data_IF_798288652851
#
_entry.id   IF_798288652851
#
_cell.length_a   1.000
_cell.length_b   1.000
_cell.length_c   1.000
_cell.angle_alpha   90.00
_cell.angle_beta   90.00
_cell.angle_gamma   90.00
#
_symmetry.space_group_name_H-M   'P 1'
#
loop_
_entity.id
_entity.type
_entity.pdbx_description
1 polymer ?
#
# COMPACT_ATOMS: atom_id res chain seq x y z
N UNK A 1 -10.72 -20.11 -37.06
CA UNK A 1 -11.32 -20.14 -35.87
C UNK A 1 -10.74 -19.47 -34.65
N UNK A 2 -11.92 -17.93 -34.71
CA UNK A 2 -11.40 -17.26 -33.62
C UNK A 2 -11.31 -17.80 -32.02
N UNK A 3 -10.26 -17.62 -31.38
CA UNK A 3 -10.50 -18.33 -29.98
C UNK A 3 -11.01 -16.41 -29.01
N UNK A 4 -11.86 -16.13 -29.35
CA UNK A 4 -12.18 -14.97 -28.41
C UNK A 4 -12.06 -15.22 -26.92
N UNK A 5 -10.65 -14.56 -26.81
CA UNK A 5 -10.32 -14.25 -24.57
C UNK A 5 -11.56 -14.06 -24.16
N UNK A 6 -11.44 -14.58 -23.29
CA UNK A 6 -12.56 -14.28 -22.42
C UNK A 6 -12.17 -13.13 -21.07
N UNK A 7 -11.58 -12.33 -21.52
CA UNK A 7 -11.07 -11.01 -20.58
C UNK A 7 -12.21 -10.02 -20.64
N UNK A 8 -12.47 -9.97 -18.92
CA UNK A 8 -13.28 -8.82 -18.36
C UNK A 8 -13.06 -7.82 -18.80
N UNK A 9 -13.77 -6.74 -18.80
CA UNK A 9 -13.33 -4.93 -19.07
C UNK A 9 -11.86 -4.79 -17.98
N UNK A 10 -10.59 -4.40 -18.25
CA UNK A 10 -9.91 -3.02 -17.38
C UNK A 10 -10.49 -3.05 -16.16
N UNK A 11 -11.63 -2.42 -16.22
CA UNK A 11 -12.66 -1.52 -14.67
C UNK A 11 -12.80 -2.84 -14.36
N UNK A 12 -13.15 -4.16 -14.54
CA UNK A 12 -13.95 -5.17 -13.84
C UNK A 12 -12.75 -5.73 -12.88
N UNK A 13 -11.50 -5.67 -13.65
CA UNK A 13 -10.32 -6.49 -12.90
C UNK A 13 -10.43 -5.34 -11.78
N UNK A 14 -10.45 -4.19 -12.26
CA UNK A 14 -9.57 -2.85 -10.73
C UNK A 14 -10.70 -3.36 -10.26
N UNK A 15 -12.24 -3.41 -10.07
CA UNK A 15 -12.88 -3.53 -8.98
C UNK A 15 -12.73 -4.83 -8.46
N UNK A 16 -12.66 -5.88 -9.13
CA UNK A 16 -12.43 -7.03 -8.07
C UNK A 16 -11.17 -7.06 -7.14
N UNK A 17 -10.12 -6.68 -7.60
CA UNK A 17 -8.81 -6.38 -7.42
C UNK A 17 -9.17 -5.17 -5.93
N UNK A 18 -9.96 -4.00 -5.85
CA UNK A 18 -10.63 -3.03 -4.97
C UNK A 18 -11.48 -3.95 -3.84
N UNK A 19 -12.41 -4.85 -4.48
CA UNK A 19 -12.88 -5.43 -3.61
C UNK A 19 -11.88 -6.83 -2.38
N UNK A 20 -11.50 -6.78 -3.19
CA UNK A 20 -10.41 -8.27 -2.51
C UNK A 20 -9.65 -7.49 -1.49
N UNK A 21 -8.55 -6.28 -1.83
CA UNK A 21 -8.18 -5.62 -0.50
C UNK A 21 -9.23 -5.15 0.09
N UNK A 22 -10.58 -4.59 0.32
CA UNK A 22 -11.43 -3.97 1.13
C UNK A 22 -11.56 -5.40 2.04
N UNK A 23 -12.35 -5.90 1.62
CA UNK A 23 -12.59 -7.38 2.30
C UNK A 23 -11.80 -8.09 3.05
N UNK A 24 -10.13 -7.94 2.18
CA UNK A 24 -9.28 -8.09 3.40
C UNK A 24 -8.67 -7.28 4.90
N UNK A 25 -8.83 -6.09 4.28
CA UNK A 25 -8.77 -5.14 5.18
C UNK A 25 -9.99 -5.00 6.26
N UNK A 26 -11.07 -5.00 6.12
CA UNK A 26 -12.56 -5.62 7.08
C UNK A 26 -11.98 -6.53 7.97
N UNK A 27 -11.90 -7.92 7.23
CA UNK A 27 -11.18 -8.75 8.35
C UNK A 27 -10.28 -8.65 9.17
N UNK A 28 -9.00 -7.74 8.83
CA UNK A 28 -7.82 -7.64 9.50
C UNK A 28 -8.58 -6.61 10.93
N UNK A 29 -9.26 -5.36 10.35
CA UNK A 29 -9.74 -4.79 11.49
C UNK A 29 -10.71 -5.27 12.58
N UNK A 30 -11.24 -6.56 11.97
CA UNK A 30 -12.43 -7.26 12.75
C UNK A 30 -11.65 -7.97 13.63
N UNK A 31 -10.44 -8.79 13.67
CA UNK A 31 -9.98 -9.03 14.27
C UNK A 31 -8.50 -8.48 14.97
N UNK A 32 -8.02 -7.44 14.86
CA UNK A 32 -6.99 -6.74 15.30
C UNK A 32 -7.20 -6.80 16.84
N UNK A 33 -5.75 -7.07 17.40
CA UNK A 33 -6.04 -6.79 19.04
C UNK A 33 -5.10 -5.34 19.33
N UNK A 34 -5.21 -4.21 19.29
CA UNK A 34 -3.96 -3.17 20.09
C UNK A 34 -3.18 -3.41 20.77
N UNK A 35 -1.82 -3.39 21.02
CA UNK A 35 -1.25 -3.87 21.90
C UNK A 35 -0.79 -2.86 22.73
N UNK A 36 -0.77 -2.75 23.94
CA UNK A 36 -0.74 -1.86 25.12
C UNK A 36 0.37 -0.42 24.59
N UNK A 37 -0.45 0.30 24.70
CA UNK A 37 0.14 1.76 24.56
C UNK A 37 0.49 2.35 26.21
N UNK A 38 1.46 3.11 25.78
CA UNK A 38 2.87 3.33 25.26
C UNK A 38 3.70 2.36 24.29
N UNK A 39 3.87 2.64 23.25
CA UNK A 39 4.80 1.51 22.56
C UNK A 39 6.03 2.86 22.40
N UNK A 40 7.49 1.74 22.76
CA UNK A 40 8.55 2.58 22.69
C UNK A 40 9.00 1.78 21.22
N UNK A 41 9.19 3.48 20.13
CA UNK A 41 9.35 3.03 18.35
C UNK A 41 11.12 3.51 18.75
N UNK A 42 11.92 2.24 18.01
CA UNK A 42 13.48 2.77 18.01
C UNK A 42 13.78 3.16 16.62
N UNK A 43 14.75 3.86 17.18
CA UNK A 43 15.35 4.58 15.57
C UNK A 43 15.46 3.71 14.55
N UNK A 44 15.59 2.29 14.77
CA UNK A 44 16.24 1.43 13.81
C UNK A 44 14.95 0.92 13.31
N UNK A 45 13.87 0.64 14.07
CA UNK A 45 12.53 1.03 13.74
C UNK A 45 11.99 1.82 12.33
N UNK A 46 12.29 2.86 12.91
CA UNK A 46 11.99 4.04 12.20
C UNK A 46 12.98 4.32 10.56
N UNK A 47 14.39 3.67 10.64
CA UNK A 47 15.00 3.72 9.66
C UNK A 47 14.77 2.58 8.42
N UNK A 48 13.99 1.55 9.16
CA UNK A 48 13.54 -0.14 8.17
C UNK A 48 12.26 0.66 7.81
N UNK A 49 11.49 1.68 8.54
CA UNK A 49 10.08 2.07 7.83
C UNK A 49 10.44 3.06 6.78
N UNK A 50 11.51 3.94 6.71
CA UNK A 50 11.89 4.37 5.45
C UNK A 50 12.39 4.07 4.71
N UNK A 51 13.34 2.77 5.25
CA UNK A 51 13.56 2.36 3.68
C UNK A 51 12.35 1.34 3.02
N UNK A 52 11.31 1.00 3.33
CA UNK A 52 10.03 0.29 2.97
C UNK A 52 9.44 1.43 2.56
N UNK A 53 9.15 2.73 2.68
CA UNK A 53 9.04 3.78 1.81
C UNK A 53 9.56 4.17 0.68
N UNK A 54 10.98 3.88 0.57
CA UNK A 54 12.04 4.30 -0.72
C UNK A 54 11.56 2.99 -1.46
N UNK A 55 11.57 1.43 -1.03
CA UNK A 55 10.94 0.64 -1.88
C UNK A 55 10.31 0.54 -2.39
N UNK A 56 8.70 1.03 -1.89
CA UNK A 56 7.39 1.10 -2.72
C UNK A 56 7.47 2.44 -3.61
N UNK A 57 8.46 3.48 -3.11
CA UNK A 57 8.66 4.55 -4.47
C UNK A 57 9.08 3.98 -5.73
N UNK A 58 10.18 3.41 -5.61
CA UNK A 58 11.10 2.93 -6.60
C UNK A 58 10.00 1.46 -7.25
N UNK A 59 8.92 0.65 -6.19
CA UNK A 59 8.16 -0.24 -7.11
C UNK A 59 6.94 0.52 -7.73
N UNK A 60 6.47 1.36 -7.36
CA UNK A 60 5.37 2.10 -8.23
C UNK A 60 6.36 2.53 -9.50
N UNK A 61 7.77 3.17 -9.55
CA UNK A 61 8.19 3.83 -10.43
C UNK A 61 8.09 2.27 -11.69
N UNK A 62 8.87 1.30 -11.15
CA UNK A 62 9.03 0.14 -11.95
C UNK A 62 7.56 -1.20 -12.22
N UNK A 63 6.45 -0.50 -11.77
CA UNK A 63 5.25 -1.12 -12.18
C UNK A 63 4.61 -0.45 -13.35
N UNK A 64 4.35 1.37 -12.87
CA UNK A 64 4.40 2.14 -14.00
C UNK A 64 5.24 1.98 -15.14
N UNK A 65 6.23 1.90 -15.75
CA UNK A 65 7.03 1.78 -16.81
C UNK A 65 6.62 0.18 -16.95
N UNK A 66 6.44 -0.36 -16.82
CA UNK A 66 5.35 -1.65 -17.07
C UNK A 66 4.38 -1.95 -17.73
N UNK A 67 3.97 -0.88 -17.50
CA UNK A 67 2.41 -0.64 -17.84
C UNK A 67 1.00 -0.70 -16.50
N UNK A 68 1.45 -1.60 -15.64
CA UNK A 68 0.66 -2.25 -14.30
C UNK A 68 0.48 -0.83 -13.48
N UNK A 69 -0.27 0.14 -14.12
CA UNK A 69 -0.79 1.83 -13.43
C UNK A 69 -1.73 1.14 -12.04
N UNK A 70 -2.36 0.02 -11.97
CA UNK A 70 -2.99 -0.30 -10.80
C UNK A 70 -1.88 -0.87 -9.67
N UNK A 71 -1.37 -1.55 -9.66
CA UNK A 71 0.19 -2.13 -8.94
C UNK A 71 1.02 -0.74 -8.70
N UNK A 72 1.37 0.37 -9.25
CA UNK A 72 2.31 1.38 -9.62
C UNK A 72 1.25 2.59 -7.82
N UNK A 73 -0.26 2.43 -8.87
CA UNK A 73 -0.76 3.49 -7.64
C UNK A 73 -0.85 2.85 -6.00
N UNK A 74 -1.15 1.58 -6.17
CA UNK A 74 -1.14 0.65 -4.77
C UNK A 74 -0.03 0.57 -3.94
N UNK A 75 1.24 0.67 -4.47
CA UNK A 75 2.30 0.67 -4.02
C UNK A 75 2.55 2.07 -3.66
N UNK A 76 2.53 3.15 -3.86
CA UNK A 76 2.58 4.82 -4.00
C UNK A 76 1.40 5.25 -2.88
N UNK A 77 0.57 4.33 -2.41
CA UNK A 77 -0.56 4.82 -1.58
C UNK A 77 0.19 4.19 0.03
N UNK A 78 0.70 3.19 -0.65
CA UNK A 78 1.64 2.24 0.72
C UNK A 78 2.23 2.73 1.31
N UNK A 79 3.44 3.90 0.24
CA UNK A 79 4.81 4.83 1.03
C UNK A 79 3.51 5.59 1.69
N UNK A 80 2.95 6.30 1.19
CA UNK A 80 2.46 7.53 2.00
C UNK A 80 1.77 7.49 2.96
N UNK A 81 0.91 6.47 2.91
CA UNK A 81 0.63 5.82 4.16
C UNK A 81 1.17 5.34 5.64
N UNK A 82 2.40 5.06 5.21
CA UNK A 82 3.59 4.83 5.98
C UNK A 82 3.96 6.28 6.29
N UNK A 83 4.28 7.26 5.39
CA UNK A 83 4.58 8.37 5.82
C UNK A 83 3.77 9.37 6.64
N UNK A 84 2.46 9.36 6.56
CA UNK A 84 1.59 9.62 6.90
C UNK A 84 1.45 9.59 8.52
N UNK A 85 1.24 7.57 8.52
CA UNK A 85 1.55 7.27 10.18
C UNK A 85 2.77 7.97 10.93
N UNK A 86 3.85 7.65 10.08
CA UNK A 86 5.17 8.39 10.86
C UNK A 86 4.67 10.24 11.53
N UNK A 87 4.15 10.79 10.49
CA UNK A 87 3.56 12.28 10.90
C UNK A 87 3.04 12.28 11.92
N UNK A 88 2.09 11.37 12.41
CA UNK A 88 0.83 11.23 13.76
C UNK A 88 1.30 10.82 14.66
N UNK A 89 2.41 9.98 14.98
CA UNK A 89 3.30 9.67 15.56
C UNK A 89 4.41 10.77 15.87
N UNK A 90 4.37 12.26 15.61
CA UNK A 90 5.05 13.59 15.39
C UNK A 90 6.97 12.80 15.42
N UNK A 91 6.82 11.81 14.25
CA UNK A 91 8.63 11.27 14.09
C UNK A 91 8.98 11.79 12.82
N UNK A 92 8.38 12.41 11.99
CA UNK A 92 8.16 13.06 10.74
C UNK A 92 7.97 14.26 10.22
N UNK A 93 8.23 15.43 9.86
CA UNK A 93 7.68 16.78 9.40
C UNK A 93 7.96 16.85 8.17
N UNK A 94 7.29 16.99 6.89
CA UNK A 94 7.18 17.17 6.03
C UNK A 94 6.28 17.53 5.11
N UNK A 95 5.49 18.19 3.53
CA UNK A 95 5.12 19.10 3.12
C UNK A 95 4.88 18.24 1.72
N UNK A 96 3.66 17.84 0.97
CA UNK A 96 3.48 17.76 0.26
C UNK A 96 3.61 18.48 -1.12
#
# INVERSE_FOLDING_TARGET
MSRGSPTGSLEEELKVRALRYIQGMRRVLSEVKLTKIPVTISPSEVEMLIDWIKNYVEDSSIFLERGDAASSLVAICYAEGIMEALRLLKLAEFEW
#
